data_IF_353460371042
#
_entry.id   IF_353460371042
#
_cell.length_a   1.000
_cell.length_b   1.000
_cell.length_c   1.000
_cell.angle_alpha   90.00
_cell.angle_beta   90.00
_cell.angle_gamma   90.00
#
_symmetry.space_group_name_H-M   'P 1'
#
loop_
_entity.id
_entity.type
_entity.pdbx_description
1 polymer ?
#
# COMPACT_ATOMS: atom_id res chain seq x y z
N UNK A 1 23.76 -16.52 10.63
CA UNK A 1 23.54 -15.24 10.13
C UNK A 1 23.34 -15.33 8.89
N UNK A 2 22.39 -15.72 8.28
CA UNK A 2 22.20 -15.52 6.93
C UNK A 2 22.91 -13.93 6.34
N UNK A 3 23.70 -13.37 5.34
CA UNK A 3 23.35 -12.05 5.23
C UNK A 3 22.24 -11.69 4.69
N UNK A 4 21.78 -10.95 4.66
CA UNK A 4 20.94 -9.90 4.18
C UNK A 4 21.06 -9.16 2.80
N UNK A 5 21.30 -10.67 1.82
CA UNK A 5 21.59 -10.34 0.58
C UNK A 5 20.73 -8.35 0.26
N UNK A 6 21.62 -7.66 0.19
CA UNK A 6 21.55 -6.16 -0.09
C UNK A 6 20.36 -6.29 -0.92
N UNK A 7 19.04 -5.61 -0.93
CA UNK A 7 17.75 -4.83 -1.35
C UNK A 7 18.28 -5.07 -3.06
N UNK A 8 18.36 -5.81 -3.89
CA UNK A 8 19.44 -5.20 -5.53
C UNK A 8 17.89 -5.79 -5.89
N UNK A 9 16.80 -4.45 -6.24
CA UNK A 9 16.60 -4.06 -6.94
C UNK A 9 15.54 -2.39 -6.91
N UNK A 10 15.67 -1.34 -7.14
CA UNK A 10 14.59 -0.69 -7.67
C UNK A 10 13.42 -0.57 -6.67
N UNK A 11 12.46 -0.21 -7.85
CA UNK A 11 10.82 -0.30 -7.48
C UNK A 11 10.03 -1.28 -7.80
N UNK A 12 10.93 -2.80 -7.71
CA UNK A 12 10.23 -4.25 -7.83
C UNK A 12 9.93 -4.53 -6.58
N UNK A 13 8.46 -5.48 -6.48
CA UNK A 13 7.80 -5.29 -5.58
C UNK A 13 6.99 -6.49 -5.40
N UNK A 14 7.33 -7.72 -6.97
CA UNK A 14 6.21 -8.39 -7.37
C UNK A 14 7.17 -9.57 -7.73
N UNK A 15 7.32 -11.10 -7.77
CA UNK A 15 7.87 -12.04 -8.54
C UNK A 15 6.65 -13.10 -8.72
N UNK A 16 7.12 -13.10 -9.94
CA UNK A 16 6.19 -13.81 -10.91
C UNK A 16 7.57 -15.19 -10.61
N UNK A 17 6.50 -16.59 -10.90
CA UNK A 17 6.91 -17.57 -10.16
C UNK A 17 6.59 -18.54 -11.31
N UNK A 18 7.75 -19.60 -11.94
CA UNK A 18 7.56 -20.70 -12.52
C UNK A 18 7.12 -22.06 -12.59
N UNK A 19 7.17 -23.12 -13.15
CA UNK A 19 6.93 -24.33 -12.53
C UNK A 19 7.84 -25.22 -11.63
N UNK A 20 8.93 -24.60 -11.85
CA UNK A 20 10.57 -24.88 -11.29
C UNK A 20 10.65 -24.54 -9.75
N UNK A 21 9.42 -23.18 -9.70
CA UNK A 21 9.81 -22.84 -8.49
C UNK A 21 10.73 -21.63 -8.83
N UNK A 22 11.65 -21.10 -9.53
CA UNK A 22 12.08 -20.03 -10.06
C UNK A 22 11.25 -18.60 -10.11
N UNK A 23 12.10 -17.84 -9.82
CA UNK A 23 11.71 -16.09 -9.91
C UNK A 23 12.19 -15.08 -10.25
N UNK A 24 11.51 -14.10 -10.61
CA UNK A 24 12.23 -13.11 -10.94
C UNK A 24 11.27 -11.67 -10.46
N UNK A 25 11.86 -10.82 -9.76
CA UNK A 25 10.98 -9.41 -9.45
C UNK A 25 10.65 -8.38 -10.83
N UNK A 26 9.96 -8.13 -10.08
CA UNK A 26 8.94 -6.74 -11.09
C UNK A 26 8.79 -5.60 -10.68
N UNK A 27 9.18 -4.31 -11.27
CA UNK A 27 8.08 -3.30 -10.86
C UNK A 27 6.33 -3.54 -11.29
N UNK A 28 5.57 -3.38 -10.55
CA UNK A 28 4.18 -2.71 -11.08
C UNK A 28 3.99 -1.91 -12.47
N UNK A 29 4.48 -1.20 -12.91
CA UNK A 29 5.00 -0.55 -13.75
C UNK A 29 5.67 -1.12 -15.29
N UNK A 30 6.78 -2.12 -14.87
CA UNK A 30 7.07 -3.02 -15.58
C UNK A 30 5.99 -4.18 -16.24
N UNK A 31 5.63 -4.86 -15.40
CA UNK A 31 4.19 -5.45 -15.56
C UNK A 31 3.37 -5.20 -16.62
N UNK A 32 2.95 -3.67 -16.14
CA UNK A 32 1.69 -2.94 -17.01
C UNK A 32 2.30 -2.93 -18.17
N UNK A 33 3.53 -2.47 -18.45
CA UNK A 33 4.39 -1.41 -19.98
C UNK A 33 4.29 -3.11 -20.61
N UNK A 34 4.69 -4.37 -20.00
CA UNK A 34 4.59 -5.51 -20.74
C UNK A 34 3.55 -6.34 -20.94
N UNK A 35 2.08 -5.52 -20.60
CA UNK A 35 0.83 -6.41 -20.03
C UNK A 35 0.92 -7.58 -19.67
N UNK A 36 1.64 -7.82 -18.75
CA UNK A 36 1.91 -9.67 -17.38
C UNK A 36 1.00 -9.03 -16.75
N UNK A 37 0.49 -8.03 -16.35
CA UNK A 37 -0.76 -7.86 -15.36
C UNK A 37 -2.24 -8.86 -15.19
N UNK A 38 -1.72 -9.75 -16.44
CA UNK A 38 -3.38 -10.70 -16.62
C UNK A 38 -3.75 -12.04 -16.48
N UNK A 39 -4.03 -11.42 -14.93
CA UNK A 39 -4.08 -13.10 -14.61
C UNK A 39 -6.12 -13.46 -14.39
N UNK A 40 -6.35 -13.08 -15.29
CA UNK A 40 -8.00 -14.25 -15.60
C UNK A 40 -7.84 -15.58 -15.30
N UNK A 41 -8.98 -15.97 -14.73
CA UNK A 41 -9.05 -17.25 -14.48
C UNK A 41 -7.84 -17.92 -13.29
N UNK A 42 -7.06 -16.93 -12.91
CA UNK A 42 -6.12 -17.71 -11.38
C UNK A 42 -7.08 -17.31 -10.42
N UNK A 43 -6.48 -18.20 -9.06
CA UNK A 43 -6.83 -17.56 -7.86
C UNK A 43 -6.44 -16.92 -7.36
N UNK A 44 -6.58 -15.56 -6.49
CA UNK A 44 -6.29 -14.55 -5.77
C UNK A 44 -6.57 -13.90 -4.66
N UNK A 45 -5.71 -13.49 -3.83
CA UNK A 45 -5.38 -13.83 -2.20
C UNK A 45 -6.76 -12.29 -2.03
N UNK A 46 -7.03 -11.96 -2.78
CA UNK A 46 -8.17 -10.70 -2.51
C UNK A 46 -9.12 -11.17 -1.64
N UNK A 47 -8.99 -10.46 -0.59
CA UNK A 47 -10.30 -10.78 0.43
C UNK A 47 -9.66 -11.33 1.61
N UNK A 48 -8.67 -12.11 1.49
CA UNK A 48 -8.18 -13.10 2.69
C UNK A 48 -6.68 -12.46 3.21
N UNK A 49 -5.86 -12.07 2.10
CA UNK A 49 -4.72 -11.02 2.24
C UNK A 49 -5.02 -9.93 2.04
N UNK A 50 -5.93 -9.14 1.50
CA UNK A 50 -5.98 -8.08 1.20
C UNK A 50 -7.59 -7.37 1.31
N UNK A 51 -7.97 -6.19 2.07
CA UNK A 51 -9.05 -5.78 2.12
C UNK A 51 -8.63 -3.85 1.27
N UNK A 52 -9.54 -3.83 0.68
CA UNK A 52 -10.19 -1.78 0.33
C UNK A 52 -11.13 -1.24 1.16
N UNK A 53 -11.30 -0.35 1.96
CA UNK A 53 -11.96 0.18 2.48
C UNK A 53 -11.84 1.72 1.77
N UNK A 54 -13.67 1.95 1.45
CA UNK A 54 -13.40 3.17 0.56
C UNK A 54 -13.80 4.28 1.61
N UNK A 55 -13.64 5.99 1.16
CA UNK A 55 -14.44 6.53 2.41
C UNK A 55 -15.09 7.11 2.82
N UNK A 56 -16.50 6.01 2.65
CA UNK A 56 -17.49 6.20 3.17
C UNK A 56 -17.50 4.13 4.26
N UNK A 57 -16.41 3.78 4.48
CA UNK A 57 -16.34 2.92 5.56
C UNK A 57 -16.81 1.19 4.08
N UNK A 58 -17.30 1.45 3.20
CA UNK A 58 -17.75 0.34 2.62
C UNK A 58 -16.04 -1.05 1.98
N UNK A 59 -16.56 -2.32 2.14
CA UNK A 59 -15.35 -2.49 2.25
C UNK A 59 -15.42 -3.70 0.85
N UNK A 60 -14.34 -3.90 0.72
CA UNK A 60 -13.84 -4.64 -0.66
C UNK A 60 -12.80 -5.58 -0.34
N UNK A 61 -12.92 -7.06 -1.28
CA UNK A 61 -11.96 -7.63 -1.09
C UNK A 61 -10.27 -7.14 -1.60
N UNK A 62 -10.77 -6.29 -2.31
CA UNK A 62 -9.32 -5.34 -3.18
C UNK A 62 -9.90 -4.22 -3.80
N UNK A 63 -8.59 -3.48 -4.28
CA UNK A 63 -9.06 -2.03 -5.16
C UNK A 63 -9.55 -2.34 -6.06
N UNK A 64 -9.30 -3.33 -6.95
CA UNK A 64 -10.65 -3.84 -8.05
C UNK A 64 -11.76 -4.48 -7.87
N UNK A 65 -12.35 -4.68 -6.70
CA UNK A 65 -13.43 -5.13 -6.19
C UNK A 65 -13.85 -6.71 -6.70
N UNK A 66 -12.69 -7.45 -7.23
CA UNK A 66 -13.05 -9.01 -7.76
C UNK A 66 -13.34 -9.83 -6.36
N UNK A 67 -14.17 -9.82 -6.33
CA UNK A 67 -14.73 -10.59 -4.73
C UNK A 67 -15.85 -9.97 -4.23
N UNK A 68 -16.27 -9.26 -4.54
CA UNK A 68 -17.43 -8.09 -4.01
C UNK A 68 -17.27 -7.30 -2.99
N UNK A 69 -18.97 -6.71 -2.60
CA UNK A 69 -18.80 -6.13 -1.34
C UNK A 69 -18.57 -6.70 0.27
N UNK A 70 -18.07 -6.88 1.14
CA UNK A 70 -17.69 -6.92 2.60
C UNK A 70 -18.39 -6.57 3.59
N UNK A 71 -19.10 -5.14 3.63
CA UNK A 71 -19.87 -5.09 4.41
C UNK A 71 -19.25 -3.14 4.94
N UNK A 72 -19.38 -2.66 6.20
CA UNK A 72 -18.72 -1.61 6.12
C UNK A 72 -18.25 -1.41 7.41
N UNK A 73 -16.95 -0.81 7.71
CA UNK A 73 -16.58 -0.90 8.50
C UNK A 73 -16.91 0.05 9.93
N UNK A 74 -17.56 0.63 9.95
CA UNK A 74 -18.28 1.75 10.87
C UNK A 74 -19.95 1.11 11.19
N UNK A 75 -19.95 -0.07 10.64
CA UNK A 75 -21.41 -0.70 10.89
C UNK A 75 -21.45 -2.27 11.94
N UNK A 76 -21.85 -3.12 12.42
CA UNK A 76 -21.81 -3.95 13.54
C UNK A 76 -20.90 -5.33 12.76
N UNK A 77 -21.53 -5.55 11.48
CA UNK A 77 -21.32 -6.43 10.43
C UNK A 77 -20.29 -6.68 9.24
N UNK A 78 -19.26 -7.48 8.83
CA UNK A 78 -18.27 -8.04 8.29
C UNK A 78 -18.14 -8.98 8.05
N UNK A 79 -18.60 -9.54 6.63
CA UNK A 79 -18.86 -10.49 5.90
C UNK A 79 -16.78 -10.64 5.32
N UNK A 80 -16.28 -11.38 5.92
CA UNK A 80 -14.97 -11.81 5.39
C UNK A 80 -14.65 -13.08 4.64
N UNK A 81 -14.03 -12.87 3.54
CA UNK A 81 -13.56 -13.98 2.59
C UNK A 81 -12.61 -14.79 2.86
N UNK A 82 -12.66 -16.20 2.84
CA UNK A 82 -11.91 -17.42 4.03
C UNK A 82 -10.93 -18.44 3.00
N UNK A 83 -11.78 -17.91 1.75
CA UNK A 83 -10.92 -18.81 0.45
C UNK A 83 -10.58 -17.87 -0.93
N UNK A 84 -9.67 -18.15 -1.10
CA UNK A 84 -9.15 -17.30 -2.41
C UNK A 84 -10.23 -16.84 -3.67
N UNK A 85 -10.26 -16.29 -4.46
CA UNK A 85 -10.97 -15.64 -5.37
C UNK A 85 -10.90 -16.05 -6.88
N UNK A 86 -11.46 -16.78 -7.35
CA UNK A 86 -11.46 -17.32 -8.79
C UNK A 86 -11.85 -15.31 -9.70
N UNK A 87 -10.40 -15.19 -10.23
CA UNK A 87 -10.49 -13.50 -11.12
C UNK A 87 -11.10 -13.87 -12.36
N UNK A 88 -11.69 -12.57 -12.37
CA UNK A 88 -12.83 -12.54 -13.18
C UNK A 88 -12.00 -11.12 -14.53
N UNK A 89 -11.50 -10.37 -14.15
CA UNK A 89 -11.15 -9.49 -14.44
C UNK A 89 -9.85 -10.07 -15.20
N UNK A 90 -9.70 -9.00 -16.39
CA UNK A 90 -8.96 -9.49 -17.70
C UNK A 90 -7.48 -9.06 -17.57
N UNK A 91 -6.84 -7.58 -16.81
CA UNK A 91 -5.94 -7.15 -16.26
C UNK A 91 -6.46 -6.56 -14.73
N UNK A 92 -4.91 -6.68 -13.92
CA UNK A 92 -4.84 -6.07 -12.57
C UNK A 92 -4.66 -4.77 -12.98
N UNK A 93 -5.15 -3.72 -12.26
CA UNK A 93 -4.49 -1.95 -12.40
C UNK A 93 -4.26 -1.91 -11.27
N UNK A 94 -3.92 -1.95 -10.21
CA UNK A 94 -3.22 -1.52 -8.77
C UNK A 94 -1.97 -2.13 -8.59
N UNK A 95 -0.92 -1.58 -8.46
CA UNK A 95 0.10 -2.58 -8.05
C UNK A 95 0.07 -2.74 -6.47
N UNK A 96 -0.45 -2.69 -5.20
CA UNK A 96 -1.21 -3.55 -4.12
C UNK A 96 -1.55 -4.85 -4.69
N UNK A 97 -2.74 -4.34 -5.46
CA UNK A 97 -3.64 -5.47 -5.91
C UNK A 97 -2.09 -6.54 -7.37
N UNK A 98 -1.33 -6.06 -7.25
CA UNK A 98 -0.75 -7.35 -8.39
C UNK A 98 0.24 -7.89 -7.61
N UNK A 99 0.71 -6.92 -6.36
CA UNK A 99 1.67 -7.95 -5.54
C UNK A 99 0.81 -8.66 -4.43
N UNK A 100 -0.62 -9.13 -4.41
CA UNK A 100 -1.29 -10.16 -3.96
C UNK A 100 -0.75 -11.49 -4.50
N UNK A 101 -0.91 -12.56 -3.60
CA UNK A 101 -0.14 -14.08 -4.39
C UNK A 101 -1.78 -14.09 -5.20
N UNK A 102 -0.91 -14.69 -5.98
CA UNK A 102 -2.18 -15.72 -7.33
C UNK A 102 -1.42 -16.88 -7.76
N UNK A 103 -1.95 -17.91 -7.99
CA UNK A 103 -1.90 -19.07 -8.73
C UNK A 103 -2.77 -19.20 -9.75
N UNK A 104 -2.59 -20.03 -10.93
CA UNK A 104 -3.23 -20.68 -12.25
C UNK A 104 -4.44 -21.50 -11.61
N UNK A 105 -3.87 -22.90 -10.95
CA UNK A 105 -4.87 -23.65 -10.91
C UNK A 105 -4.15 -24.58 -9.36
N UNK A 106 -5.08 -24.90 -8.41
CA UNK A 106 -4.88 -25.58 -6.91
C UNK A 106 -3.95 -25.46 -6.44
N UNK A 107 -3.07 -26.83 -7.23
CA UNK A 107 -1.59 -27.27 -7.35
C UNK A 107 -0.92 -26.35 -7.21
N UNK A 108 -0.79 -25.45 -7.93
CA UNK A 108 -0.16 -23.82 -8.26
C UNK A 108 0.26 -23.09 -6.91
N UNK A 109 -0.37 -23.64 -5.97
CA UNK A 109 -0.39 -22.71 -4.60
C UNK A 109 0.48 -22.28 -3.97
N UNK A 110 0.94 -23.86 -3.36
CA UNK A 110 2.33 -23.58 -3.01
C UNK A 110 3.45 -22.99 -3.73
N UNK A 111 3.64 -22.92 -4.86
CA UNK A 111 4.31 -21.88 -5.30
C UNK A 111 4.02 -20.46 -5.55
N UNK A 112 3.00 -19.99 -5.01
CA UNK A 112 2.76 -18.71 -4.52
C UNK A 112 3.08 -18.48 -2.86
N UNK A 113 3.49 -19.44 -2.08
CA UNK A 113 3.84 -19.74 -0.72
C UNK A 113 5.36 -20.22 -0.46
N UNK A 114 6.15 -19.81 -1.75
CA UNK A 114 7.51 -20.43 -1.09
C UNK A 114 8.49 -19.14 -1.83
N UNK A 115 9.40 -18.75 -0.90
CA UNK A 115 10.39 -18.19 -1.55
C UNK A 115 11.42 -18.70 -2.88
N UNK A 116 11.22 -17.82 -4.25
CA UNK A 116 11.72 -18.78 -5.15
C UNK A 116 13.28 -19.57 -4.88
N UNK A 117 13.47 -20.55 -5.79
CA UNK A 117 14.72 -21.57 -5.67
C UNK A 117 15.61 -20.99 -5.68
N UNK A 118 15.54 -20.19 -7.05
CA UNK A 118 16.98 -19.56 -8.01
C UNK A 118 16.14 -18.55 -8.59
N UNK A 119 16.77 -17.17 -8.67
CA UNK A 119 16.78 -15.78 -9.43
C UNK A 119 16.88 -16.43 -11.26
N UNK A 120 15.47 -16.35 -11.59
CA UNK A 120 15.82 -16.28 -13.15
C UNK A 120 16.42 -15.61 -14.09
N UNK A 121 17.80 -15.65 -14.71
CA UNK A 121 18.34 -15.10 -15.34
C UNK A 121 17.62 -14.06 -16.74
N UNK A 122 16.78 -14.53 -17.06
CA UNK A 122 15.58 -13.92 -18.21
C UNK A 122 14.43 -14.31 -18.05
N UNK A 123 13.65 -13.29 -18.87
CA UNK A 123 12.11 -13.48 -18.15
C UNK A 123 11.21 -14.64 -18.96
N UNK A 124 10.89 -15.36 -18.43
CA UNK A 124 10.44 -16.60 -18.80
C UNK A 124 9.28 -16.65 -19.84
N UNK A 125 8.79 -17.92 -20.79
CA UNK A 125 7.42 -17.61 -21.44
C UNK A 125 6.33 -17.80 -20.48
N UNK A 126 6.44 -18.54 -19.51
CA UNK A 126 5.15 -19.04 -18.43
C UNK A 126 5.33 -18.77 -17.11
N UNK A 127 4.76 -18.42 -16.43
CA UNK A 127 4.68 -18.16 -14.56
C UNK A 127 3.04 -18.90 -14.54
N UNK A 128 3.47 -19.47 -12.97
CA UNK A 128 2.11 -20.31 -12.84
C UNK A 128 1.96 -19.77 -11.51
N UNK A 129 2.82 -18.93 -10.82
CA UNK A 129 2.19 -17.72 -9.79
C UNK A 129 2.70 -16.57 -9.50
N UNK A 130 2.10 -15.65 -8.26
CA UNK A 130 2.71 -14.13 -8.24
C UNK A 130 2.68 -14.82 -7.04
N UNK A 131 4.00 -13.52 -5.97
CA UNK A 131 4.27 -13.41 -4.82
C UNK A 131 4.69 -11.81 -4.41
N UNK A 132 4.35 -11.59 -3.45
CA UNK A 132 5.22 -10.28 -3.15
C UNK A 132 6.74 -10.50 -2.88
N UNK A 133 7.55 -9.68 -3.09
CA UNK A 133 9.33 -9.53 -2.78
C UNK A 133 9.53 -10.38 -1.20
N UNK A 134 9.69 -11.56 -1.01
CA UNK A 134 10.40 -12.17 0.25
C UNK A 134 9.36 -12.52 1.18
N UNK A 135 9.13 -13.59 0.43
CA UNK A 135 7.58 -14.27 1.82
C UNK A 135 8.15 -14.52 3.16
N UNK A 136 9.54 -14.64 3.83
CA UNK A 136 10.03 -14.67 5.20
C UNK A 136 9.75 -13.14 5.92
N UNK A 137 9.18 -12.43 5.23
CA UNK A 137 9.23 -11.14 5.75
C UNK A 137 8.05 -10.30 5.27
N UNK A 138 7.17 -11.41 4.74
CA UNK A 138 5.81 -10.85 4.28
C UNK A 138 4.81 -10.26 5.18
N UNK A 139 4.36 -9.42 5.52
CA UNK A 139 3.11 -9.16 5.94
C UNK A 139 1.85 -9.64 5.71
N UNK A 140 1.56 -10.89 6.10
CA UNK A 140 0.32 -11.62 5.81
C UNK A 140 -0.67 -10.99 5.01
N UNK A 141 -1.43 -9.78 5.74
CA UNK A 141 -2.71 -9.35 5.67
C UNK A 141 -2.26 -7.61 5.16
N UNK A 142 -2.93 -7.27 4.05
CA UNK A 142 -2.82 -5.42 4.45
C UNK A 142 -4.30 -5.09 3.93
N UNK A 143 -4.40 -3.60 3.98
CA UNK A 143 -5.57 -2.91 4.18
C UNK A 143 -5.25 -1.47 3.40
N UNK A 144 -5.93 -1.37 2.35
CA UNK A 144 -5.70 -0.13 1.63
C UNK A 144 -6.82 0.74 1.86
N UNK A 145 -6.94 2.21 2.67
CA UNK A 145 -7.81 2.20 3.23
C UNK A 145 -8.11 4.26 2.69
N UNK A 146 -9.06 4.38 2.18
CA UNK A 146 -9.40 5.98 1.87
C UNK A 146 -10.10 6.72 3.04
N UNK A 147 -9.36 7.58 4.13
CA UNK A 147 -9.84 7.98 5.41
C UNK A 147 -10.96 8.61 5.09
N UNK A 148 -11.40 9.01 3.67
CA UNK A 148 -11.94 10.48 2.89
C UNK A 148 -11.74 10.91 2.11
N UNK A 149 -12.37 11.74 1.73
CA UNK A 149 -12.61 12.31 0.42
C UNK A 149 -11.75 14.02 0.54
N UNK A 150 -11.83 14.52 1.98
CA UNK A 150 -11.60 15.98 2.01
C UNK A 150 -10.10 16.23 1.70
N UNK A 151 -9.68 17.17 1.04
CA UNK A 151 -8.12 17.42 0.60
C UNK A 151 -8.25 19.10 0.61
N UNK A 152 -6.97 19.79 0.65
CA UNK A 152 -6.97 21.01 1.00
C UNK A 152 -6.72 21.34 -0.36
N UNK A 153 -5.64 20.73 -1.51
CA UNK A 153 -5.43 20.67 -3.00
C UNK A 153 -6.93 20.55 -3.71
N UNK A 154 -7.53 20.88 -4.76
CA UNK A 154 -7.98 20.77 -5.78
C UNK A 154 -7.35 20.81 -7.11
N UNK A 155 -6.89 19.80 -7.54
CA UNK A 155 -5.77 19.07 -8.48
C UNK A 155 -6.62 19.15 -9.94
N UNK A 156 -6.29 19.52 -11.08
CA UNK A 156 -7.30 19.47 -12.08
C UNK A 156 -7.37 18.15 -12.49
N UNK A 157 -6.73 17.48 -12.31
CA UNK A 157 -6.89 15.86 -13.02
C UNK A 157 -7.84 15.32 -11.58
N UNK A 158 -7.59 15.63 -10.28
CA UNK A 158 -8.57 14.83 -9.24
C UNK A 158 -9.63 14.47 -9.55
N UNK A 159 -10.54 14.03 -9.86
CA UNK A 159 -12.05 13.64 -9.62
C UNK A 159 -12.76 13.54 -8.51
N UNK A 160 -13.96 13.87 -8.34
CA UNK A 160 -14.60 14.80 -7.11
C UNK A 160 -15.34 13.38 -5.92
N UNK A 161 -14.88 12.42 -7.01
CA UNK A 161 -15.16 10.93 -6.43
C UNK A 161 -13.94 10.59 -5.62
N UNK A 162 -12.55 10.85 -5.99
CA UNK A 162 -11.44 10.71 -5.28
C UNK A 162 -11.54 11.51 -3.95
N UNK A 163 -11.26 13.13 -4.31
CA UNK A 163 -10.93 14.24 -3.41
C UNK A 163 -11.81 15.15 -3.71
N UNK A 164 -12.21 15.94 -2.97
CA UNK A 164 -12.84 17.27 -2.90
C UNK A 164 -12.78 17.65 -1.58
N UNK A 165 -13.26 19.38 -1.60
CA UNK A 165 -12.37 20.89 -0.79
C UNK A 165 -13.86 20.65 0.05
N UNK A 166 -15.16 20.27 0.35
CA UNK A 166 -16.40 20.75 1.43
C UNK A 166 -16.58 19.72 1.95
N UNK A 167 -16.22 18.32 2.07
CA UNK A 167 -16.55 17.27 2.80
C UNK A 167 -15.82 17.57 4.22
N UNK A 168 -16.52 16.98 5.23
CA UNK A 168 -15.64 17.18 6.94
C UNK A 168 -14.98 16.14 6.89
N UNK A 169 -14.11 16.09 7.61
CA UNK A 169 -13.42 14.87 8.08
C UNK A 169 -13.95 13.88 8.85
N UNK A 170 -13.46 12.64 8.49
CA UNK A 170 -13.88 11.86 10.13
C UNK A 170 -13.37 12.12 11.01
N UNK A 171 -14.09 12.24 12.33
CA UNK A 171 -13.74 11.82 13.70
C UNK A 171 -12.49 10.84 14.25
N UNK A 172 -12.20 11.63 15.19
CA UNK A 172 -11.07 10.53 16.07
C UNK A 172 -12.19 9.06 16.40
N UNK A 173 -13.21 9.55 16.71
CA UNK A 173 -14.31 8.35 16.95
C UNK A 173 -14.21 7.35 16.03
N UNK A 174 -15.30 7.88 14.49
CA UNK A 174 -15.02 7.25 13.48
C UNK A 174 -14.01 6.22 13.03
N UNK A 175 -12.99 7.24 13.11
CA UNK A 175 -11.39 5.96 12.57
C UNK A 175 -11.23 5.05 13.41
N UNK A 176 -11.34 5.46 14.77
CA UNK A 176 -11.00 4.08 15.93
C UNK A 176 -12.15 3.16 16.12
N UNK A 177 -12.91 3.26 16.02
CA UNK A 177 -14.30 2.43 15.73
C UNK A 177 -14.02 1.72 14.15
N UNK A 178 -13.66 2.19 13.17
CA UNK A 178 -13.36 1.68 11.76
C UNK A 178 -12.01 0.50 11.92
N UNK A 179 -10.75 0.99 12.72
CA UNK A 179 -9.65 0.01 12.55
C UNK A 179 -9.49 -0.67 13.98
N UNK A 180 -10.77 -0.57 15.07
CA UNK A 180 -10.95 -2.01 16.03
C UNK A 180 -11.99 -3.00 14.83
N UNK A 181 -12.66 -2.51 14.37
CA UNK A 181 -13.47 -2.97 13.47
C UNK A 181 -12.51 -4.36 12.61
N UNK A 182 -11.75 -3.72 11.33
CA UNK A 182 -10.64 -3.87 10.94
C UNK A 182 -10.17 -4.90 11.98
N UNK A 183 -9.59 -4.85 13.28
CA UNK A 183 -8.54 -5.61 13.72
C UNK A 183 -9.08 -6.96 13.85
N UNK A 184 -10.53 -6.96 14.83
CA UNK A 184 -11.48 -7.68 15.25
C UNK A 184 -11.84 -8.64 13.93
N UNK A 185 -12.23 -8.23 12.97
CA UNK A 185 -13.10 -8.97 11.38
C UNK A 185 -11.55 -9.88 10.65
N UNK A 186 -10.63 -8.86 10.22
CA UNK A 186 -9.50 -9.64 9.41
C UNK A 186 -8.62 -9.66 10.46
N UNK A 187 -7.95 -8.35 10.71
CA UNK A 187 -6.08 -8.38 11.67
C UNK A 187 -6.16 -9.78 12.21
N UNK A 188 -7.26 -10.05 13.01
CA UNK A 188 -7.24 -11.60 13.96
C UNK A 188 -6.05 -11.94 14.57
N UNK A 189 -5.06 -10.56 15.29
CA UNK A 189 -3.79 -11.01 16.20
C UNK A 189 -2.48 -11.10 15.02
N UNK A 190 -2.92 -11.25 13.55
CA UNK A 190 -1.87 -11.19 12.56
C UNK A 190 -0.84 -9.80 12.26
N UNK A 191 0.25 -10.09 12.23
CA UNK A 191 0.89 -8.44 11.48
C UNK A 191 -0.18 -8.04 10.21
N UNK A 192 -0.15 -6.64 10.61
CA UNK A 192 -0.89 -5.91 8.87
C UNK A 192 -0.50 -4.95 9.09
N UNK A 193 -0.38 -4.41 7.07
CA UNK A 193 -0.23 -3.48 6.56
C UNK A 193 -0.86 -2.70 6.43
N UNK A 194 -1.36 -1.28 6.72
CA UNK A 194 -2.05 -0.10 6.04
C UNK A 194 -1.54 0.95 5.35
N UNK A 195 -2.05 0.82 4.07
CA UNK A 195 -2.30 1.83 3.02
C UNK A 195 -2.55 2.64 3.36
N UNK A 196 -3.20 3.94 3.52
CA UNK A 196 -3.59 5.19 3.48
C UNK A 196 -3.60 6.42 2.74
N UNK A 197 -4.69 6.41 2.16
CA UNK A 197 -5.05 7.71 0.86
C UNK A 197 -6.42 8.32 0.65
N UNK A 198 -6.96 8.58 -0.04
CA UNK A 198 -7.77 9.20 -0.18
C UNK A 198 -7.85 10.82 -0.62
N UNK A 199 -8.71 11.99 0.03
CA UNK A 199 -8.35 13.08 -0.09
C UNK A 199 -7.00 13.80 0.27
N UNK A 200 -6.55 14.16 1.34
CA UNK A 200 -5.58 14.52 1.89
C UNK A 200 -5.69 13.94 3.54
N UNK A 201 -5.09 13.03 3.34
CA UNK A 201 -4.96 11.66 5.03
C UNK A 201 -4.43 12.97 6.21
N UNK A 202 -3.32 13.33 5.95
CA UNK A 202 -2.56 14.21 6.80
C UNK A 202 -3.26 15.50 7.20
N UNK A 203 -4.05 16.02 6.16
CA UNK A 203 -4.93 16.79 6.65
C UNK A 203 -6.01 16.86 7.69
N UNK A 204 -7.09 15.36 7.79
CA UNK A 204 -7.50 15.17 8.92
C UNK A 204 -6.79 15.47 10.05
N UNK A 205 -6.93 16.05 11.22
CA UNK A 205 -6.83 16.49 12.49
C UNK A 205 -6.50 15.11 13.32
N UNK A 206 -7.23 14.26 13.15
CA UNK A 206 -7.42 12.81 13.82
C UNK A 206 -6.29 11.85 13.22
N UNK A 207 -5.72 12.08 11.66
CA UNK A 207 -4.86 11.27 11.73
C UNK A 207 -3.92 10.60 12.17
N UNK A 208 -2.84 11.63 12.76
CA UNK A 208 -2.18 11.50 13.68
C UNK A 208 -2.31 10.04 14.94
N UNK A 209 -3.52 10.64 15.77
CA UNK A 209 -4.23 9.85 16.67
C UNK A 209 -4.41 8.43 16.28
N UNK A 210 -5.02 8.11 14.76
CA UNK A 210 -5.20 6.94 14.17
C UNK A 210 -3.73 5.93 14.27
N UNK A 211 -2.40 6.68 13.95
CA UNK A 211 -1.64 6.02 13.49
C UNK A 211 -0.64 5.75 14.94
N UNK A 212 -0.65 6.56 15.75
CA UNK A 212 -0.26 6.12 17.51
C UNK A 212 -1.34 5.00 17.59
N UNK A 213 -2.38 5.17 17.82
CA UNK A 213 -3.53 4.05 18.35
C UNK A 213 -2.84 2.76 18.06
N UNK A 214 -2.58 2.62 16.37
CA UNK A 214 -2.10 1.23 15.21
C UNK A 214 -0.92 0.78 16.11
N UNK A 215 -0.02 1.87 16.43
CA UNK A 215 1.37 1.36 16.92
C UNK A 215 0.88 0.17 17.97
N UNK A 216 0.45 1.37 19.01
CA UNK A 216 0.27 0.89 20.77
C UNK A 216 -0.57 -0.50 20.60
N UNK A 217 -1.12 -0.87 20.03
CA UNK A 217 -1.84 -2.54 19.86
C UNK A 217 -1.19 -2.96 18.47
N UNK A 218 -0.20 -3.87 19.07
CA UNK A 218 1.13 -4.71 18.29
C UNK A 218 0.09 -6.04 18.22
N UNK A 219 0.11 -6.75 17.05
CA UNK A 219 -0.13 -8.03 16.88
C UNK A 219 0.11 -9.15 17.83
N UNK A 220 -1.08 -9.73 18.17
CA UNK A 220 -0.86 -10.92 19.52
C UNK A 220 -0.17 -12.30 18.66
N UNK A 221 -0.23 -11.92 17.35
CA UNK A 221 0.87 -13.27 16.82
C UNK A 221 2.38 -12.97 16.86
N UNK A 222 2.49 -11.93 17.10
CA UNK A 222 3.90 -11.11 16.81
C UNK A 222 4.10 -10.25 17.36
N UNK A 223 3.75 -10.55 19.20
CA UNK A 223 3.57 -8.87 20.20
C UNK A 223 5.08 -7.86 19.84
N UNK A 224 6.27 -8.35 20.03
CA UNK A 224 7.86 -8.06 19.24
C UNK A 224 7.44 -7.18 17.95
N UNK A 225 6.40 -7.13 17.26
CA UNK A 225 6.37 -6.53 15.97
C UNK A 225 4.72 -5.33 15.85
N UNK A 226 5.45 -4.35 14.95
CA UNK A 226 4.36 -3.43 15.03
C UNK A 226 3.71 -3.92 13.40
N UNK A 227 2.48 -3.13 13.31
CA UNK A 227 1.59 -2.78 12.08
C UNK A 227 2.35 -1.86 11.17
N UNK A 228 2.39 -2.21 10.10
CA UNK A 228 3.50 -1.48 8.88
C UNK A 228 2.06 -0.78 8.47
N UNK A 229 2.47 0.93 8.38
CA UNK A 229 1.43 2.02 8.38
C UNK A 229 2.65 2.58 6.99
N UNK A 230 2.09 2.72 5.91
CA UNK A 230 1.92 3.79 4.68
C UNK A 230 0.88 4.84 4.40
N UNK A 231 1.20 6.06 4.45
CA UNK A 231 0.54 7.25 3.32
C UNK A 231 1.23 7.69 2.43
N UNK A 232 0.09 8.20 1.85
CA UNK A 232 -0.15 8.62 0.63
C UNK A 232 -0.25 10.49 0.74
N UNK A 233 0.61 11.24 0.50
CA UNK A 233 0.05 12.54 0.93
C UNK A 233 0.78 13.60 0.44
N UNK A 234 0.07 14.57 -0.47
CA UNK A 234 0.23 15.55 -1.18
C UNK A 234 1.40 16.59 -0.72
N UNK A 235 2.01 16.41 0.52
CA UNK A 235 3.20 17.49 1.21
C UNK A 235 2.85 18.48 1.39
N UNK A 236 1.40 19.02 2.08
CA UNK A 236 1.34 20.38 2.22
C UNK A 236 1.41 20.86 3.88
N UNK A 237 1.30 19.73 4.74
CA UNK A 237 2.03 20.09 6.10
C UNK A 237 3.57 20.85 6.20
N UNK A 238 3.53 21.88 7.67
CA UNK A 238 4.63 22.15 7.88
C UNK A 238 6.26 20.83 8.27
N UNK A 239 7.41 20.88 7.69
CA UNK A 239 8.19 19.66 7.55
C UNK A 239 8.34 19.17 9.40
N UNK A 240 8.19 20.42 10.60
CA UNK A 240 7.57 19.74 11.49
C UNK A 240 6.75 18.14 11.88
N UNK A 241 5.64 18.66 11.49
CA UNK A 241 4.80 17.75 11.31
C UNK A 241 5.11 16.77 10.51
N UNK A 242 5.33 16.27 9.55
CA UNK A 242 6.56 15.04 8.50
C UNK A 242 7.24 14.64 9.37
N UNK A 243 8.63 15.73 10.44
CA UNK A 243 9.22 15.29 11.19
C UNK A 243 8.79 14.12 12.62
N UNK A 244 7.47 13.80 12.76
CA UNK A 244 6.68 13.24 13.99
C UNK A 244 6.15 12.33 13.10
N UNK A 245 5.78 12.54 11.61
CA UNK A 245 4.91 11.51 11.31
C UNK A 245 5.70 10.30 10.85
N UNK A 246 7.02 10.03 10.50
CA UNK A 246 7.87 9.28 10.06
C UNK A 246 7.94 8.27 11.16
N UNK A 247 7.81 8.85 12.75
CA UNK A 247 8.03 8.14 13.56
C UNK A 247 6.80 6.52 14.03
N UNK A 248 5.64 6.99 12.82
CA UNK A 248 4.75 6.01 13.01
C UNK A 248 4.15 5.72 11.16
N UNK A 249 4.84 5.96 10.51
CA UNK A 249 4.20 5.28 9.33
C UNK A 249 4.86 5.57 8.14
N UNK A 250 5.46 5.08 6.99
CA UNK A 250 5.93 5.31 5.95
C UNK A 250 5.44 6.40 5.63
N UNK A 251 6.18 6.98 4.23
CA UNK A 251 5.51 8.34 3.81
C UNK A 251 6.33 7.98 2.23
N UNK A 252 4.50 8.51 1.84
CA UNK A 252 4.98 8.78 0.15
C UNK A 252 3.85 9.50 0.08
N UNK A 253 5.59 11.12 -0.51
CA UNK A 253 4.92 11.86 -1.07
C UNK A 253 4.29 12.60 -2.21
N UNK A 254 2.99 12.47 -2.95
CA UNK A 254 2.92 13.37 -4.32
C UNK A 254 2.98 14.33 -4.29
N UNK A 255 4.21 14.66 -5.38
CA UNK A 255 4.32 16.41 -5.43
C UNK A 255 3.04 16.77 -6.71
N UNK A 256 2.32 17.31 -6.36
CA UNK A 256 1.40 17.93 -6.97
C UNK A 256 2.00 19.38 -7.74
N UNK A 257 2.28 19.71 -8.92
CA UNK A 257 3.21 20.70 -9.61
C UNK A 257 1.85 21.99 -9.60
N UNK A 258 0.71 22.10 -9.56
CA UNK A 258 0.26 23.21 -9.76
C UNK A 258 -0.49 23.82 -8.31
N UNK A 259 0.40 23.25 -6.91
CA UNK A 259 0.50 23.61 -5.62
C UNK A 259 1.48 23.62 -4.97
N UNK A 260 2.22 22.72 -5.51
CA UNK A 260 3.58 22.09 -5.06
C UNK A 260 4.45 23.87 -4.59
N UNK A 261 5.29 24.24 -3.49
CA UNK A 261 6.36 25.35 -3.19
C UNK A 261 7.19 24.03 -3.26
N UNK A 262 8.79 24.40 -4.30
CA UNK A 262 9.81 23.54 -4.34
C UNK A 262 10.24 23.82 -2.49
N UNK A 263 10.27 24.95 -2.38
CA UNK A 263 11.47 25.55 -1.35
C UNK A 263 10.80 24.40 0.09
N UNK A 264 9.37 24.50 0.42
CA UNK A 264 8.88 23.81 1.43
C UNK A 264 9.00 22.25 1.03
N UNK A 265 9.48 21.67 -0.06
CA UNK A 265 8.77 20.76 -0.34
C UNK A 265 10.56 19.59 -0.24
N UNK A 266 11.64 20.60 0.03
CA UNK A 266 12.53 20.44 0.34
C UNK A 266 13.57 20.41 1.87
N UNK A 267 12.59 21.83 2.35
CA UNK A 267 12.57 21.73 3.63
C UNK A 267 11.89 20.14 4.64
N UNK A 268 10.72 19.96 3.68
CA UNK A 268 10.15 18.67 4.42
C UNK A 268 10.72 17.48 3.98
N UNK A 269 11.23 17.34 3.05
CA UNK A 269 12.59 16.47 2.90
C UNK A 269 13.45 16.04 3.73
N UNK A 270 14.27 17.23 3.79
CA UNK A 270 15.80 17.54 4.88
C UNK A 270 14.88 17.20 6.39
N UNK A 271 14.22 17.42 6.97
CA UNK A 271 13.21 17.31 8.16
C UNK A 271 13.16 15.82 8.31
N UNK A 272 12.61 14.84 7.37
CA UNK A 272 12.39 13.50 7.34
C UNK A 272 13.57 12.89 7.56
N UNK A 273 14.71 13.02 6.29
CA UNK A 273 15.81 12.44 6.52
C UNK A 273 16.62 12.72 7.19
N UNK A 274 16.61 14.30 8.22
CA UNK A 274 17.15 14.56 9.37
C UNK A 274 16.76 13.43 10.42
N UNK A 275 15.66 13.55 10.25
CA UNK A 275 15.26 12.46 11.69
C UNK A 275 15.20 11.07 11.56
N UNK A 276 15.58 10.43 10.06
CA UNK A 276 16.04 9.02 10.21
C UNK A 276 17.54 8.82 10.07
N UNK A 277 18.60 9.77 9.88
CA UNK A 277 19.88 9.44 10.16
C UNK A 277 20.02 9.56 11.33
N UNK A 278 19.48 10.11 12.70
CA UNK A 278 19.76 10.36 14.01
C UNK A 278 19.02 9.26 14.62
N UNK A 279 18.05 8.33 14.30
CA UNK A 279 17.18 7.02 14.77
C UNK A 279 17.67 6.35 13.89
N UNK A 280 18.52 5.29 14.92
CA UNK A 280 18.93 3.95 13.96
C UNK A 280 17.39 3.01 13.74
N UNK A 281 16.54 3.04 14.33
CA UNK A 281 15.27 2.14 13.94
C UNK A 281 14.41 2.66 12.86
N UNK A 282 14.18 3.53 12.64
CA UNK A 282 13.69 4.46 11.41
C UNK A 282 14.53 4.10 10.26
N UNK A 283 15.58 3.31 10.14
CA UNK A 283 16.23 3.03 8.73
C UNK A 283 15.08 2.16 8.13
N UNK A 284 14.16 1.47 8.49
CA UNK A 284 13.12 0.46 7.81
C UNK A 284 11.90 1.55 7.28
N UNK A 285 11.65 2.30 8.03
CA UNK A 285 10.60 3.32 7.82
C UNK A 285 10.90 3.92 6.29
N UNK A 286 10.33 3.48 5.53
CA UNK A 286 10.11 3.79 4.00
C UNK A 286 9.99 4.89 3.63
N UNK A 287 10.63 5.94 3.14
CA UNK A 287 10.05 7.12 2.52
C UNK A 287 10.36 7.74 0.74
N UNK A 288 9.27 8.11 0.45
CA UNK A 288 9.86 8.05 -1.23
C UNK A 288 9.10 9.57 -1.42
N UNK A 289 9.75 10.38 -2.76
CA UNK A 289 8.68 11.08 -3.37
C UNK A 289 8.21 11.05 -4.30
N UNK A 290 7.42 11.04 -5.18
CA UNK A 290 6.33 11.01 -6.30
C UNK A 290 6.17 11.92 -7.24
N UNK A 291 6.78 12.29 -8.21
CA UNK A 291 6.26 13.90 -9.13
C UNK A 291 5.20 13.35 -9.75
N UNK A 292 3.64 14.09 -9.44
CA UNK A 292 2.91 13.91 -10.41
C UNK A 292 3.23 14.56 -11.50
N UNK A 293 3.55 14.29 -12.66
CA UNK A 293 3.99 15.37 -13.97
C UNK A 293 3.07 15.52 -15.22
N UNK A 294 2.01 16.72 -14.93
CA UNK A 294 1.17 16.59 -15.87
C UNK A 294 1.79 16.94 -17.30
N UNK A 295 1.40 16.65 -18.36
CA UNK A 295 1.84 17.25 -20.04
C UNK A 295 2.17 18.39 -19.99
N UNK A 296 3.49 18.72 -20.51
CA UNK A 296 4.06 19.93 -20.29
C UNK A 296 5.10 20.39 -19.50
N UNK A 297 4.83 19.66 -18.16
CA UNK A 297 5.90 19.80 -17.55
C UNK A 297 7.34 19.00 -17.17
N UNK A 298 7.61 18.24 -17.86
CA UNK A 298 9.07 17.64 -17.83
C UNK A 298 10.24 18.18 -17.58
N UNK A 299 10.63 19.37 -17.90
CA UNK A 299 11.80 20.04 -17.87
C UNK A 299 11.51 20.44 -15.86
N UNK A 300 10.37 20.89 -15.30
CA UNK A 300 10.47 20.76 -14.12
C UNK A 300 10.45 19.81 -13.73
N UNK A 301 10.24 18.60 -13.62
CA UNK A 301 10.41 17.31 -13.11
C UNK A 301 11.66 17.07 -13.29
N UNK A 302 12.47 17.21 -14.02
CA UNK A 302 13.90 16.97 -14.87
C UNK A 302 14.85 18.01 -13.41
N UNK A 303 14.47 19.08 -13.29
CA UNK A 303 15.02 20.11 -12.28
C UNK A 303 15.03 19.48 -10.98
N UNK A 304 14.00 18.95 -10.49
CA UNK A 304 13.74 18.32 -9.44
C UNK A 304 14.58 17.38 -9.05
N UNK A 305 15.22 16.35 -9.95
CA UNK A 305 15.31 15.11 -9.69
C UNK A 305 17.27 15.61 -9.73
#
# INVERSE_FOLDING_TARGET
>A
MAKSKNNPSGNKSIVLVNANGEGKSYSAEELLAREWNTWQGWYCAAGVENLYVTHDGCLFSAVCREGGFLGNIYDSYVEMLEDYVLCKKKWCMCGTDMALRKFKHKDHKHLAYKDPLAELPEDPAEYLAVQPIYQSHCIPKQVTWDIGRRCNYSCSYCPPSASNTYESHRSWGSLKHGVQNIFKAFVKGDQCKFNFSGGEPTFNPSFLDLLKWIKDHPPENKPNHHHVCHVTTNGSREPEYYEELIDYTQIGISVHFEFADDNKLLETIRAIVAKKNKTQDLRWQWFGVRLMVPPGYRDRAENLM
#
